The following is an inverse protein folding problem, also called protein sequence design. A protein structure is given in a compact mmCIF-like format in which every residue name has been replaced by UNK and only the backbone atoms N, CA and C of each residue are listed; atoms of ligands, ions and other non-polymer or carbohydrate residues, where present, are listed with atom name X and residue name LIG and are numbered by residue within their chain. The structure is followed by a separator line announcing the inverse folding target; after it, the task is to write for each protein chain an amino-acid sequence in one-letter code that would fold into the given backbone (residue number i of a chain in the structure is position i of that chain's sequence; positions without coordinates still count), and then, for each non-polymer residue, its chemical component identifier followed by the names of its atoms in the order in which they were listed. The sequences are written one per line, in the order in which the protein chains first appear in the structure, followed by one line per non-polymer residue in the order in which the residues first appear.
data_IF_614820753028
#
_entry.id   IF_614820753028
#
_cell.length_a   1.000
_cell.length_b   1.000
_cell.length_c   1.000
_cell.angle_alpha   90.00
_cell.angle_beta   90.00
_cell.angle_gamma   90.00
#
_symmetry.space_group_name_H-M   'P 1'
#
loop_
_entity.id
_entity.type
_entity.pdbx_description
1 polymer ?
#
# COMPACT_ATOMS: atom_id res chain seq x y z
N UNK A 1 -0.45 -9.06 12.57
CA UNK A 1 -1.03 -8.54 11.45
C UNK A 1 -2.03 -7.54 11.77
N UNK A 2 -1.04 -6.04 11.62
CA UNK A 2 -1.64 -5.11 11.60
C UNK A 2 -3.16 -4.78 10.55
N UNK A 3 -4.45 -4.45 10.70
CA UNK A 3 -5.25 -3.90 9.63
C UNK A 3 -4.44 -2.84 8.80
N UNK A 4 -4.45 -3.26 7.74
CA UNK A 4 -4.23 -2.13 6.54
C UNK A 4 -5.02 -0.78 7.04
N UNK A 5 -4.58 0.57 6.68
CA UNK A 5 -4.93 1.60 7.32
C UNK A 5 -5.98 2.47 5.89
N UNK A 6 -6.16 0.91 5.27
CA UNK A 6 -6.91 1.59 3.79
C UNK A 6 -8.46 0.85 3.77
N UNK A 7 -8.79 0.21 4.99
CA UNK A 7 -10.17 -0.20 5.67
C UNK A 7 -11.06 0.68 5.77
N UNK A 8 -10.64 2.40 5.92
CA UNK A 8 -11.28 3.67 6.58
C UNK A 8 -11.31 4.56 5.11
N UNK A 9 -10.59 3.82 4.19
CA UNK A 9 -10.71 5.22 2.81
C UNK A 9 -11.91 4.91 2.17
N UNK A 10 -12.76 6.21 1.68
CA UNK A 10 -13.97 6.41 1.23
C UNK A 10 -13.95 5.84 0.00
N UNK A 11 -12.58 5.81 -0.96
CA UNK A 11 -11.98 5.16 -1.92
C UNK A 11 -12.76 3.68 -2.46
N UNK A 12 -13.59 3.26 -3.20
CA UNK A 12 -13.90 2.09 -3.60
C UNK A 12 -11.88 1.24 -4.14
N UNK A 13 -11.34 1.96 -4.42
CA UNK A 13 -9.72 1.88 -5.20
C UNK A 13 -9.16 2.03 -4.22
N UNK A 14 -8.96 2.52 -3.21
CA UNK A 14 -8.21 2.03 -2.04
C UNK A 14 -8.89 0.88 -0.99
N UNK A 15 -10.01 1.09 -0.79
CA UNK A 15 -10.46 -0.25 -0.03
C UNK A 15 -10.35 -1.55 -0.51
N UNK A 16 -10.31 -1.61 -2.13
CA UNK A 16 -10.01 -3.06 -2.83
C UNK A 16 -8.45 -3.46 -2.47
N UNK A 17 -7.74 -2.62 -1.49
CA UNK A 17 -6.44 -2.88 -1.53
C UNK A 17 -6.15 -3.17 0.10
N UNK A 18 -7.16 -2.91 1.15
CA UNK A 18 -7.14 -3.26 2.57
C UNK A 18 -7.07 -4.57 2.83
N UNK A 19 -7.27 -5.87 2.24
CA UNK A 19 -6.77 -6.47 2.39
C UNK A 19 -5.37 -7.33 2.27
N UNK A 20 -4.97 -6.66 1.33
CA UNK A 20 -3.51 -6.47 0.78
C UNK A 20 -1.97 -6.78 1.96
N UNK A 21 -1.31 -7.61 1.97
CA UNK A 21 -0.29 -8.12 2.64
C UNK A 21 0.71 -6.66 2.70
N UNK A 22 0.64 -5.71 1.91
CA UNK A 22 1.85 -4.36 2.12
C UNK A 22 1.13 -3.83 2.88
N UNK A 23 1.65 -2.90 4.17
CA UNK A 23 0.93 -2.64 5.12
C UNK A 23 0.70 -0.63 4.16
N UNK A 24 -0.06 -0.75 3.84
CA UNK A 24 -0.59 0.42 2.65
C UNK A 24 -0.94 1.62 4.27
N UNK A 25 -0.60 2.83 3.17
CA UNK A 25 -0.89 4.12 3.95
C UNK A 25 -2.00 4.84 2.96
N UNK A 26 -2.95 5.46 3.49
CA UNK A 26 -3.38 6.77 2.50
C UNK A 26 -2.48 7.97 2.35
N UNK A 27 -2.15 8.73 1.03
CA UNK A 27 -1.47 10.33 1.21
C UNK A 27 -2.05 10.98 2.39
N UNK A 28 -0.86 10.93 3.24
CA UNK A 28 -1.25 11.68 4.68
C UNK A 28 0.31 12.21 5.41
N UNK A 29 0.28 13.05 6.02
CA UNK A 29 1.56 13.88 6.82
C UNK A 29 1.79 12.65 8.11
N UNK A 30 1.42 11.46 8.54
CA UNK A 30 1.87 10.74 9.10
C UNK A 30 2.56 9.39 8.25
N UNK A 31 2.13 9.01 7.24
CA UNK A 31 3.38 8.41 6.58
C UNK A 31 4.68 9.47 6.02
N UNK A 32 4.65 10.39 5.84
CA UNK A 32 5.56 11.46 5.29
C UNK A 32 6.55 11.44 6.88
N UNK A 33 6.25 11.53 7.82
CA UNK A 33 6.92 11.45 9.35
C UNK A 33 7.13 10.52 9.78
N UNK A 34 6.25 9.36 9.18
CA UNK A 34 7.27 7.89 9.52
C UNK A 34 8.43 7.47 8.71
N UNK A 35 8.05 7.92 7.59
CA UNK A 35 9.36 7.96 6.37
C UNK A 35 10.04 8.20 6.81
N UNK A 36 10.31 9.59 7.22
CA UNK A 36 11.49 10.50 8.03
C UNK A 36 12.02 10.14 8.90
N UNK A 37 11.44 9.89 9.81
CA UNK A 37 11.90 8.94 10.95
C UNK A 37 12.70 7.33 10.97
N UNK A 38 11.61 6.76 10.22
CA UNK A 38 12.15 5.23 10.07
C UNK A 38 14.02 5.54 8.95
N UNK A 39 14.14 6.79 8.28
CA UNK A 39 15.23 6.66 7.02
C UNK A 39 14.86 5.49 6.13
N UNK A 40 13.14 5.65 5.48
CA UNK A 40 13.15 4.45 4.61
C UNK A 40 11.88 5.51 3.13
N UNK A 41 12.67 5.09 2.16
CA UNK A 41 12.08 5.64 0.87
C UNK A 41 10.80 5.33 0.83
N UNK A 42 9.34 6.19 0.45
CA UNK A 42 8.17 6.10 0.18
C UNK A 42 8.16 5.50 -1.10
N UNK A 43 7.29 4.40 -1.69
CA UNK A 43 7.13 3.62 -2.52
C UNK A 43 5.33 4.59 -3.07
N UNK A 44 5.65 5.39 -3.36
CA UNK A 44 4.11 5.60 -4.10
C UNK A 44 3.30 5.33 -5.03
N UNK A 45 1.84 4.36 -5.04
CA UNK A 45 1.57 3.81 -5.94
C UNK A 45 0.28 4.76 -5.82
N UNK A 46 0.03 4.81 -7.64
CA UNK A 46 -1.07 5.86 -7.71
C UNK A 46 -1.87 4.79 -8.75
N UNK A 47 -3.21 4.60 -8.67
CA UNK A 47 -4.49 3.89 -10.10
C UNK A 47 -5.51 4.40 -9.31
N UNK A 48 -6.29 3.51 -10.23
CA UNK A 48 -7.78 3.62 -10.82
C UNK A 48 -8.82 2.83 -10.67
N UNK A 49 -10.08 1.92 -10.17
CA UNK A 49 -11.10 1.26 -10.32
C UNK A 49 -10.65 0.70 -11.69
N UNK A 50 -10.73 1.59 -12.79
CA UNK A 50 -10.95 0.57 -13.81
C UNK A 50 -9.55 0.78 -14.89
N UNK A 51 -8.11 0.65 -14.04
CA UNK A 51 -7.07 0.61 -14.53
C UNK A 51 -6.55 -1.11 -14.79
N UNK A 52 -6.79 -1.56 -15.66
CA UNK A 52 -6.57 -3.10 -15.95
C UNK A 52 -4.73 -3.66 -15.36
N UNK A 53 -3.87 -2.40 -15.66
CA UNK A 53 -2.74 -2.69 -14.99
C UNK A 53 -2.50 -2.28 -13.78
N UNK A 54 -3.23 -1.50 -12.98
CA UNK A 54 -3.45 -1.59 -11.37
C UNK A 54 -3.83 -3.00 -10.77
N UNK A 55 -4.90 -3.63 -11.46
CA UNK A 55 -5.77 -5.20 -10.75
C UNK A 55 -4.34 -6.32 -11.11
N UNK A 56 -3.70 -6.00 -12.33
CA UNK A 56 -2.71 -7.15 -12.74
C UNK A 56 -1.72 -7.14 -11.39
N UNK A 57 -1.00 -6.01 -11.72
CA UNK A 57 0.41 -5.40 -10.01
C UNK A 57 -0.35 -6.09 -8.67
N UNK A 58 -1.60 -5.50 -8.79
CA UNK A 58 -2.13 -5.72 -7.24
C UNK A 58 -2.10 -7.47 -7.41
N UNK A 59 -2.93 -8.31 -8.34
CA UNK A 59 -2.31 -9.64 -7.81
C UNK A 59 -1.31 -10.51 -7.77
N UNK A 60 -0.88 -9.68 -8.95
CA UNK A 60 0.60 -10.24 -9.25
C UNK A 60 2.01 -9.82 -8.24
N UNK A 61 1.70 -9.06 -7.31
CA UNK A 61 2.93 -8.10 -6.33
C UNK A 61 1.99 -8.26 -5.26
N UNK A 62 1.39 -7.11 -5.14
CA UNK A 62 0.42 -6.51 -3.99
C UNK A 62 -0.08 -7.63 -3.25
N UNK A 63 -0.70 -8.44 -3.39
CA UNK A 63 -1.07 -9.95 -2.72
C UNK A 63 -0.14 -10.79 -2.12
N UNK A 64 0.89 -10.65 -3.13
CA UNK A 64 2.17 -11.82 -2.40
C UNK A 64 2.44 -11.37 -1.69
N UNK A 65 2.79 -12.61 -0.41
CA UNK A 65 3.09 -12.43 0.86
C UNK A 65 4.70 -12.19 0.75
N UNK A 66 5.59 -12.46 -0.14
CA UNK A 66 7.25 -12.80 -0.23
C UNK A 66 7.28 -11.35 -0.61
N UNK A 67 6.76 -10.41 -1.72
CA UNK A 67 6.25 -9.01 -2.08
C UNK A 67 6.45 -8.61 -1.21
N UNK A 68 5.59 -8.32 -0.44
CA UNK A 68 5.08 -7.55 0.61
C UNK A 68 5.85 -7.27 1.73
N UNK A 69 6.21 -8.78 2.36
CA UNK A 69 7.62 -8.97 2.98
C UNK A 69 8.72 -7.73 2.71
N UNK A 70 9.16 -7.67 1.62
CA UNK A 70 10.20 -6.52 1.28
C UNK A 70 9.84 -5.53 1.27
N UNK A 71 8.60 -4.93 0.60
CA UNK A 71 7.76 -3.88 0.35
C UNK A 71 8.19 -3.14 1.79
N UNK A 72 7.24 -4.13 3.22
CA UNK A 72 7.00 -3.40 4.12
C UNK A 72 8.28 -3.62 4.87
N UNK A 73 9.41 -4.04 4.34
CA UNK A 73 11.25 -3.96 5.03
C UNK A 73 11.75 -2.92 4.49
N UNK A 74 11.34 -2.56 3.19
CA UNK A 74 11.98 -1.45 2.67
C UNK A 74 11.70 -0.23 2.32
N UNK A 75 10.32 -0.08 2.57
CA UNK A 75 9.44 1.41 1.96
C UNK A 75 8.59 1.43 3.17
N UNK A 76 8.18 2.74 3.32
CA UNK A 76 6.61 3.06 3.74
C UNK A 76 5.91 3.61 2.79
#
# INVERSE_FOLDING_TARGET
MSANRLHDATSPYLQQHADNPVDWWPWCDEALTVARAQDKPILLSIGYSACHWCHVMAHESFEDPTTAELMNALYV
#
